data_IF_235406332585
#
_entry.id   IF_235406332585
#
_cell.length_a   1.000
_cell.length_b   1.000
_cell.length_c   1.000
_cell.angle_alpha   90.00
_cell.angle_beta   90.00
_cell.angle_gamma   90.00
#
_symmetry.space_group_name_H-M   'P 1'
#
loop_
_entity.id
_entity.type
_entity.pdbx_description
1 polymer ?
#
# COMPACT_ATOMS: atom_id res chain seq x y z
N UNK A 1 6.26 3.87 12.26
CA UNK A 1 5.89 5.29 12.18
C UNK A 1 4.46 5.76 11.74
N UNK A 2 4.08 5.56 10.71
CA UNK A 2 2.59 5.94 10.44
C UNK A 2 1.68 5.66 11.49
N UNK A 3 1.25 4.23 11.71
CA UNK A 3 0.51 3.73 12.86
C UNK A 3 1.05 4.61 14.17
N UNK A 4 2.31 4.62 14.47
CA UNK A 4 2.21 5.59 15.79
C UNK A 4 1.53 6.96 15.49
N UNK A 5 1.71 7.63 14.67
CA UNK A 5 0.90 8.67 14.97
C UNK A 5 -0.37 8.73 14.36
N UNK A 6 -0.77 7.89 13.69
CA UNK A 6 -2.06 7.80 13.56
C UNK A 6 -3.09 7.43 14.89
N UNK A 7 -2.55 6.77 15.51
CA UNK A 7 -2.61 6.39 17.73
C UNK A 7 -2.68 7.28 18.24
N UNK A 8 -2.56 8.57 17.45
CA UNK A 8 -2.54 9.23 18.34
C UNK A 8 -3.43 10.88 17.72
N UNK A 9 -3.61 10.65 16.18
CA UNK A 9 -4.62 11.48 15.84
C UNK A 9 -5.94 10.75 15.61
N UNK A 10 -6.31 9.57 15.67
CA UNK A 10 -7.26 9.28 14.99
C UNK A 10 -8.73 9.46 16.36
N UNK A 11 -8.18 9.09 17.58
CA UNK A 11 -8.86 9.85 18.72
C UNK A 11 -9.55 11.20 18.50
N UNK A 12 -8.79 11.79 18.63
CA UNK A 12 -9.17 13.32 17.89
C UNK A 12 -9.61 13.64 16.86
N UNK A 13 -9.71 12.85 15.86
CA UNK A 13 -10.35 13.06 14.66
C UNK A 13 -9.72 11.84 13.20
N UNK A 14 -10.99 11.38 13.29
CA UNK A 14 -10.94 10.26 12.37
C UNK A 14 -12.25 10.38 11.01
N UNK A 15 -12.81 11.29 11.06
CA UNK A 15 -14.05 11.57 9.86
C UNK A 15 -12.99 13.11 9.41
N UNK A 16 -13.55 13.33 7.63
CA UNK A 16 -13.47 14.24 6.95
C UNK A 16 -13.56 15.66 7.77
N UNK A 17 -14.55 15.46 7.78
CA UNK A 17 -14.83 16.74 8.85
C UNK A 17 -13.81 17.34 10.03
N UNK A 18 -13.97 16.27 10.81
CA UNK A 18 -13.01 16.33 12.20
C UNK A 18 -11.55 16.66 11.96
N UNK A 19 -11.01 15.69 10.97
CA UNK A 19 -9.70 16.55 10.07
C UNK A 19 -9.42 17.62 9.61
N UNK A 20 -10.71 18.43 8.62
CA UNK A 20 -10.90 19.46 8.06
C UNK A 20 -10.70 20.77 9.47
N UNK A 21 -11.35 20.30 10.72
CA UNK A 21 -11.45 21.42 11.98
C UNK A 21 -9.67 21.21 12.18
N UNK A 22 -9.29 20.26 12.32
CA UNK A 22 -7.72 20.28 12.86
C UNK A 22 -7.02 21.60 12.04
N UNK A 23 -7.30 21.71 10.52
CA UNK A 23 -6.25 22.54 9.33
C UNK A 23 -5.07 21.80 9.58
N UNK A 24 -4.76 22.21 8.64
CA UNK A 24 -2.86 21.63 8.27
C UNK A 24 -1.84 21.85 9.09
N UNK A 25 -2.07 22.89 9.62
CA UNK A 25 -0.71 23.40 11.25
C UNK A 25 -1.50 22.17 12.08
N UNK A 26 -2.75 21.78 12.57
CA UNK A 26 -3.18 20.40 13.50
C UNK A 26 -3.07 19.37 13.05
N UNK A 27 -2.64 18.81 11.83
CA UNK A 27 -2.47 17.82 11.47
C UNK A 27 -1.28 17.29 11.04
N UNK A 28 -0.34 18.55 11.00
CA UNK A 28 1.03 18.41 10.71
C UNK A 28 1.86 18.19 12.01
N UNK A 29 0.87 18.80 13.46
CA UNK A 29 1.60 18.04 14.76
C UNK A 29 1.77 16.94 15.19
N UNK A 30 0.85 16.37 14.19
CA UNK A 30 0.23 14.91 14.80
C UNK A 30 0.87 13.67 13.98
N UNK A 31 1.63 14.46 12.88
CA UNK A 31 2.06 13.20 11.88
C UNK A 31 3.73 13.95 11.48
N UNK A 32 4.18 14.78 12.13
CA UNK A 32 5.73 15.34 12.27
C UNK A 32 6.94 14.41 11.95
N UNK A 33 6.44 13.30 12.42
CA UNK A 33 7.54 12.29 12.58
C UNK A 33 7.37 10.81 11.47
N UNK A 34 6.31 11.42 10.34
CA UNK A 34 6.62 10.63 9.30
C UNK A 34 7.25 11.62 7.93
N UNK A 35 8.05 10.90 7.09
CA UNK A 35 8.32 11.66 6.65
C UNK A 35 7.71 12.31 5.43
N UNK A 36 7.85 13.63 4.49
CA UNK A 36 6.98 14.94 3.95
C UNK A 36 5.99 14.99 4.57
N UNK A 37 5.68 15.08 5.90
CA UNK A 37 5.17 15.48 6.79
C UNK A 37 3.80 16.67 6.42
N UNK A 38 4.94 17.52 5.49
CA UNK A 38 4.50 19.29 5.45
C UNK A 38 3.49 18.80 4.24
N UNK A 39 3.78 18.21 2.52
CA UNK A 39 2.89 17.69 1.65
C UNK A 39 1.92 16.73 1.98
N UNK A 40 2.35 16.12 3.04
CA UNK A 40 1.27 14.95 3.22
C UNK A 40 -0.28 15.71 4.35
N UNK A 41 -0.07 16.67 4.70
CA UNK A 41 -0.78 17.22 5.86
C UNK A 41 -2.17 18.45 4.79
N UNK A 42 -1.09 19.06 3.66
CA UNK A 42 -1.93 19.34 3.16
C UNK A 42 -2.50 18.95 1.82
N UNK A 43 -1.87 17.61 1.70
CA UNK A 43 -3.04 16.64 0.45
C UNK A 43 -3.37 16.04 1.46
N UNK A 44 -3.80 15.83 2.83
CA UNK A 44 -5.39 15.03 3.63
C UNK A 44 -5.85 15.98 3.85
N UNK A 45 -5.68 16.89 4.01
CA UNK A 45 -6.71 18.62 4.23
C UNK A 45 -7.63 18.65 2.54
N UNK A 46 -7.11 18.71 2.12
CA UNK A 46 -7.19 18.95 0.39
C UNK A 46 -8.77 17.56 0.17
N UNK A 47 -7.55 16.67 0.39
CA UNK A 47 -8.79 14.98 0.37
C UNK A 47 -10.01 15.22 0.84
N UNK A 48 -9.70 15.55 2.37
CA UNK A 48 -11.16 15.34 3.25
C UNK A 48 -12.02 16.81 2.25
N UNK A 49 -11.58 17.59 2.14
CA UNK A 49 -13.08 18.76 1.50
C UNK A 49 -13.04 18.37 0.17
N UNK A 50 -12.23 17.63 -0.94
CA UNK A 50 -13.27 16.96 -2.17
C UNK A 50 -13.70 15.90 -1.50
N UNK A 51 -13.71 15.03 -0.39
CA UNK A 51 -14.51 14.25 0.29
C UNK A 51 -15.83 14.47 0.68
N UNK A 52 -15.69 15.82 1.04
CA UNK A 52 -17.14 16.15 1.64
C UNK A 52 -18.01 16.77 0.30
N UNK A 53 -16.82 17.48 -0.39
CA UNK A 53 -17.54 18.42 -1.65
C UNK A 53 -18.40 17.56 -2.63
N UNK A 54 -17.86 16.37 -3.20
CA UNK A 54 -17.81 15.58 -4.38
C UNK A 54 -18.13 14.01 -4.28
N UNK A 55 -17.94 14.15 -2.51
CA UNK A 55 -18.50 12.21 -2.17
C UNK A 55 -19.16 11.97 -1.13
N UNK A 56 -20.04 13.03 -0.50
CA UNK A 56 -20.79 12.63 0.29
C UNK A 56 -19.89 12.81 1.95
N UNK A 57 -18.68 13.09 1.99
CA UNK A 57 -17.49 12.74 2.85
C UNK A 57 -17.51 11.15 3.35
N UNK A 58 -17.67 10.56 1.86
CA UNK A 58 -17.41 9.25 2.42
C UNK A 58 -16.40 8.66 0.68
N UNK A 59 -15.82 7.84 1.46
CA UNK A 59 -14.35 7.06 0.32
C UNK A 59 -15.16 6.69 -0.99
N UNK A 60 -14.55 6.90 -2.05
CA UNK A 60 -15.47 6.65 -3.59
C UNK A 60 -14.75 5.22 -3.48
N UNK A 61 -15.81 4.10 -3.92
CA UNK A 61 -15.51 3.11 -4.81
C UNK A 61 -14.99 2.89 -6.26
N UNK A 62 -14.13 3.88 -6.38
CA UNK A 62 -13.95 3.87 -8.31
C UNK A 62 -12.27 4.09 -7.93
N UNK A 63 -11.74 3.98 -8.94
CA UNK A 63 -9.99 3.76 -9.20
C UNK A 63 -10.07 5.14 -9.79
N UNK A 64 -10.37 5.57 -10.49
CA UNK A 64 -10.34 6.89 -11.50
C UNK A 64 -10.48 8.22 -10.19
N UNK A 65 -11.78 8.06 -9.65
CA UNK A 65 -11.97 9.03 -8.49
C UNK A 65 -11.09 9.32 -7.27
N UNK A 66 -10.40 7.97 -7.08
CA UNK A 66 -9.63 7.92 -5.75
C UNK A 66 -8.08 8.20 -6.67
N UNK A 67 -7.65 8.68 -7.99
CA UNK A 67 -6.54 8.75 -8.52
C UNK A 67 -6.89 10.36 -8.81
N UNK A 68 -8.06 10.94 -8.24
CA UNK A 68 -7.90 12.28 -8.90
C UNK A 68 -8.35 12.93 -7.70
N UNK A 69 -8.21 12.45 -6.47
CA UNK A 69 -7.74 12.92 -5.01
C UNK A 69 -6.12 13.25 -4.87
N UNK A 70 -5.93 14.04 -3.85
CA UNK A 70 -4.53 14.81 -3.82
C UNK A 70 -3.48 13.93 -3.02
N UNK A 71 -2.71 13.35 -3.88
CA UNK A 71 -1.40 12.56 -3.49
C UNK A 71 -1.62 10.96 -3.54
N UNK A 72 -2.48 10.94 -4.81
CA UNK A 72 -3.33 9.36 -4.34
C UNK A 72 -2.82 9.02 -5.70
N UNK A 73 -1.61 8.16 -5.95
CA UNK A 73 -1.58 7.19 -7.37
C UNK A 73 -2.06 5.79 -7.18
N UNK A 74 -2.20 5.21 -8.67
CA UNK A 74 -2.76 3.86 -8.66
C UNK A 74 -2.03 3.33 -7.61
N UNK A 75 -0.81 3.26 -7.55
CA UNK A 75 -0.29 2.29 -5.85
C UNK A 75 -1.59 2.27 -4.77
N UNK A 76 -1.65 3.54 -4.09
CA UNK A 76 -2.71 3.72 -2.66
C UNK A 76 -4.28 3.72 -3.81
N UNK A 77 -4.76 3.81 -4.73
CA UNK A 77 -5.59 3.83 -4.76
C UNK A 77 -6.02 2.12 -4.72
N UNK A 78 -5.27 1.51 -5.62
CA UNK A 78 -5.37 -0.29 -5.53
C UNK A 78 -5.30 -0.63 -3.66
N UNK A 79 -4.69 -0.31 -3.40
CA UNK A 79 -5.02 -0.40 -1.88
C UNK A 79 -6.05 -0.23 -1.31
N UNK A 80 -6.68 0.87 -1.14
CA UNK A 80 -7.76 1.45 -0.92
C UNK A 80 -9.03 0.71 -1.10
N UNK A 81 -8.86 0.36 -2.50
CA UNK A 81 -10.06 -0.55 -3.69
C UNK A 81 -10.04 -2.01 -2.57
N UNK A 82 -8.36 -2.27 -2.42
CA UNK A 82 -8.34 -4.12 -2.00
C UNK A 82 -8.73 -3.94 -0.48
N UNK A 83 -8.54 -3.26 0.68
CA UNK A 83 -8.49 -2.83 2.13
C UNK A 83 -9.96 -2.66 2.27
N UNK A 84 -10.52 -1.87 1.43
CA UNK A 84 -11.67 -1.08 2.26
C UNK A 84 -12.61 -1.95 1.31
N UNK A 85 -12.61 -2.15 0.39
CA UNK A 85 -13.81 -2.45 -0.54
C UNK A 85 -13.73 -3.81 -0.81
N UNK A 86 -12.29 -4.68 -0.62
CA UNK A 86 -12.14 -6.07 -0.99
C UNK A 86 -12.33 -5.92 -2.43
N UNK A 87 -11.77 -5.11 -3.08
CA UNK A 87 -11.80 -5.45 -4.67
C UNK A 87 -10.14 -6.37 -4.80
N UNK A 88 -10.13 -7.25 -5.85
CA UNK A 88 -9.28 -7.93 -6.43
C UNK A 88 -8.06 -7.36 -7.16
N UNK A 89 -7.66 -6.10 -6.32
CA UNK A 89 -6.44 -5.36 -6.78
C UNK A 89 -5.31 -5.98 -5.72
N UNK A 90 -3.91 -5.94 -6.74
CA UNK A 90 -2.59 -6.07 -6.36
C UNK A 90 -1.66 -4.98 -6.38
N UNK A 91 -2.00 -4.42 -5.37
CA UNK A 91 -0.70 -2.97 -5.49
C UNK A 91 0.53 -3.53 -5.24
N UNK A 92 1.00 -2.90 -6.83
CA UNK A 92 2.53 -3.49 -6.21
C UNK A 92 3.89 -2.76 -5.80
N UNK A 93 3.98 -3.29 -4.63
CA UNK A 93 5.35 -2.41 -3.51
C UNK A 93 6.54 -2.37 -4.17
N UNK A 94 7.88 -2.29 -3.37
CA UNK A 94 9.03 -2.81 -3.31
C UNK A 94 9.39 -3.95 -2.95
N UNK A 95 8.15 -4.57 -1.91
CA UNK A 95 8.43 -5.70 -1.26
C UNK A 95 7.90 -6.66 -2.62
N UNK A 96 6.51 -6.72 -2.98
CA UNK A 96 6.17 -7.20 -4.07
C UNK A 96 7.00 -7.33 -5.50
N UNK A 97 7.56 -6.30 -5.80
CA UNK A 97 8.12 -6.35 -7.08
C UNK A 97 9.65 -6.91 -6.85
N UNK A 98 10.09 -7.06 -5.39
CA UNK A 98 11.51 -8.24 -5.30
C UNK A 98 10.87 -9.30 -5.14
N UNK A 99 9.90 -9.82 -4.51
CA UNK A 99 9.41 -11.21 -4.41
C UNK A 99 8.98 -11.99 -5.51
N UNK A 100 8.51 -11.07 -6.74
CA UNK A 100 7.95 -11.49 -7.65
C UNK A 100 9.21 -11.83 -8.91
N UNK A 101 10.04 -10.62 -8.79
CA UNK A 101 11.38 -10.70 -9.83
C UNK A 101 12.10 -12.12 -9.13
N UNK A 102 12.51 -12.52 -7.79
CA UNK A 102 13.18 -13.10 -7.19
C UNK A 102 12.88 -14.66 -7.24
N UNK A 103 11.55 -14.83 -7.00
CA UNK A 103 10.89 -16.11 -7.49
C UNK A 103 10.71 -16.35 -8.66
N UNK A 104 10.87 -15.41 -9.86
CA UNK A 104 10.04 -15.70 -11.01
C UNK A 104 8.51 -15.71 -11.31
N UNK A 105 8.13 -15.86 -9.96
CA UNK A 105 6.27 -16.02 -10.03
C UNK A 105 5.90 -14.93 -10.93
N UNK A 106 5.59 -13.75 -10.91
CA UNK A 106 5.39 -12.80 -11.79
C UNK A 106 6.35 -12.25 -12.44
N UNK A 107 7.65 -12.28 -13.19
CA UNK A 107 8.72 -11.17 -13.31
C UNK A 107 8.38 -10.13 -14.32
N UNK A 108 9.05 -8.76 -14.05
CA UNK A 108 8.51 -7.82 -14.68
C UNK A 108 9.59 -6.51 -14.67
N UNK A 109 10.05 -5.71 -15.76
CA UNK A 109 10.98 -4.88 -15.89
C UNK A 109 10.61 -3.35 -14.78
N UNK A 110 9.48 -3.42 -14.05
CA UNK A 110 8.46 -1.43 -13.11
C UNK A 110 7.48 -2.98 -12.84
N UNK A 111 7.05 -1.72 -11.49
CA UNK A 111 5.72 -2.46 -11.24
C UNK A 111 4.78 -2.58 -12.33
N UNK A 112 3.78 -1.82 -13.16
CA UNK A 112 2.91 -2.06 -14.01
C UNK A 112 3.37 -3.76 -14.41
N UNK A 113 4.43 -4.21 -14.97
CA UNK A 113 4.23 -5.33 -15.69
C UNK A 113 4.04 -6.55 -14.50
N UNK A 114 4.79 -6.69 -13.58
CA UNK A 114 4.79 -7.29 -12.17
C UNK A 114 2.94 -7.48 -12.15
N UNK A 115 2.63 -6.11 -12.06
CA UNK A 115 0.81 -6.01 -11.45
C UNK A 115 0.31 -7.18 -12.48
N UNK A 116 0.57 -6.98 -13.62
CA UNK A 116 -0.25 -7.59 -14.79
C UNK A 116 0.04 -8.77 -14.69
N UNK A 117 1.23 -9.25 -14.84
CA UNK A 117 1.34 -10.92 -14.24
C UNK A 117 1.24 -11.54 -13.59
N UNK A 118 1.08 -10.62 -11.92
CA UNK A 118 0.26 -10.98 -11.10
C UNK A 118 -1.54 -11.16 -11.25
N UNK A 119 -2.13 -10.52 -11.71
CA UNK A 119 -3.26 -10.45 -12.11
C UNK A 119 -3.94 -11.82 -12.98
N UNK A 120 -3.08 -11.84 -14.12
CA UNK A 120 -3.17 -13.42 -14.90
C UNK A 120 -2.66 -14.43 -13.88
N UNK A 121 -1.77 -14.83 -13.49
CA UNK A 121 -1.29 -15.73 -12.94
C UNK A 121 -1.90 -16.29 -11.07
N UNK A 122 -2.32 -15.35 -10.66
CA UNK A 122 -3.07 -15.48 -9.74
C UNK A 122 -4.85 -15.77 -9.46
N UNK A 123 -4.84 -17.23 -8.96
CA UNK A 123 -6.38 -17.48 -9.12
C UNK A 123 -7.37 -16.68 -8.59
N UNK A 124 -8.20 -16.37 -9.20
CA UNK A 124 -9.29 -15.27 -8.43
C UNK A 124 -10.02 -15.55 -7.32
N UNK A 125 -9.67 -16.75 -6.29
CA UNK A 125 -9.85 -16.48 -4.88
C UNK A 125 -8.61 -16.29 -4.12
N UNK A 126 -7.68 -16.06 -4.53
CA UNK A 126 -6.39 -15.29 -3.76
C UNK A 126 -5.85 -14.05 -4.00
N UNK A 127 -6.83 -13.54 -4.89
CA UNK A 127 -6.37 -12.03 -5.14
C UNK A 127 -6.76 -10.93 -4.48
N UNK A 128 -7.41 -11.18 -3.57
CA UNK A 128 -7.68 -10.49 -2.63
C UNK A 128 -6.64 -10.25 -1.18
N UNK A 129 -6.17 -11.74 -0.71
CA UNK A 129 -5.16 -12.04 -0.10
C UNK A 129 -3.85 -11.62 0.08
N UNK A 130 -3.60 -12.44 -1.53
CA UNK A 130 -2.34 -11.88 -2.35
C UNK A 130 -1.39 -11.12 -1.99
N UNK A 131 -2.10 -9.78 -2.07
CA UNK A 131 -1.15 -8.42 -1.69
C UNK A 131 -0.61 -8.53 -0.20
N UNK A 132 -1.50 -8.71 0.60
CA UNK A 132 -0.90 -9.11 2.08
C UNK A 132 -0.04 -10.29 2.17
N UNK A 133 -0.42 -11.07 1.74
CA UNK A 133 0.90 -12.32 1.77
C UNK A 133 2.30 -12.26 1.07
N UNK A 134 2.23 -11.70 -0.59
CA UNK A 134 3.05 -11.17 -0.99
C UNK A 134 4.38 -10.15 0.09
N UNK A 135 3.39 -8.96 0.51
CA UNK A 135 3.87 -8.05 1.15
C UNK A 135 5.22 -8.43 2.47
N UNK A 136 4.31 -9.59 3.25
CA UNK A 136 4.77 -9.83 4.68
C UNK A 136 5.70 -10.78 4.26
N UNK A 137 5.76 -11.69 3.15
CA UNK A 137 6.90 -12.46 2.55
C UNK A 137 7.82 -11.97 2.35
N UNK A 138 8.12 -10.53 1.86
CA UNK A 138 9.20 -9.54 1.76
C UNK A 138 9.62 -8.69 2.35
N UNK A 139 8.99 -8.50 3.30
CA UNK A 139 8.98 -7.49 4.34
C UNK A 139 9.65 -8.75 5.73
N UNK A 140 9.54 -9.62 5.96
CA UNK A 140 10.23 -10.60 6.89
C UNK A 140 11.10 -11.82 6.34
N UNK A 141 10.93 -12.44 4.83
CA UNK A 141 11.52 -13.68 5.10
C UNK A 141 12.76 -13.15 3.58
N UNK A 142 11.71 -12.87 2.76
CA UNK A 142 12.55 -12.26 1.19
C UNK A 142 12.85 -11.07 1.47
N UNK A 143 13.55 -10.96 2.18
CA UNK A 143 13.85 -9.33 3.10
C UNK A 143 15.04 -8.75 1.54
N UNK A 144 15.36 -6.94 1.68
CA UNK A 144 16.02 -6.90 0.18
C UNK A 144 17.78 -7.18 0.55
N UNK A 145 18.22 -7.27 1.83
CA UNK A 145 19.97 -7.81 2.17
C UNK A 145 19.68 -8.91 2.61
N UNK A 146 20.19 -9.84 2.32
CA UNK A 146 20.50 -11.20 2.59
C UNK A 146 18.89 -12.04 3.03
N UNK A 147 18.64 -12.62 2.24
CA UNK A 147 16.74 -13.36 2.28
C UNK A 147 17.50 -14.57 2.99
N UNK A 148 16.44 -14.78 3.83
CA UNK A 148 16.12 -15.69 4.22
C UNK A 148 15.92 -17.13 3.96
N UNK A 149 16.50 -17.38 3.26
CA UNK A 149 16.18 -18.46 2.04
C UNK A 149 16.23 -19.89 2.93
N UNK A 150 16.97 -20.20 3.92
CA UNK A 150 16.96 -21.20 4.76
C UNK A 150 15.89 -22.04 5.49
N UNK A 151 14.94 -21.11 5.77
CA UNK A 151 14.09 -20.68 6.71
C UNK A 151 12.15 -20.72 5.91
N UNK A 152 12.93 -20.54 4.17
CA UNK A 152 11.77 -19.80 3.51
C UNK A 152 11.05 -21.03 3.17
N UNK A 153 9.56 -21.43 3.04
CA UNK A 153 8.58 -22.37 2.98
C UNK A 153 8.17 -22.48 1.48
N UNK A 154 8.53 -21.62 0.17
CA UNK A 154 8.65 -21.42 -0.68
C UNK A 154 10.25 -22.23 -1.43
N UNK A 155 11.03 -22.50 -0.64
CA UNK A 155 12.67 -22.04 -1.24
C UNK A 155 12.69 -23.17 -2.48
N UNK A 156 12.21 -23.88 -2.18
CA UNK A 156 11.99 -25.61 -3.46
C UNK A 156 11.35 -24.85 -4.57
N UNK A 157 10.40 -24.08 -4.50
CA UNK A 157 9.71 -23.24 -6.23
C UNK A 157 10.69 -22.33 -6.60
N UNK A 158 11.30 -21.64 -5.45
CA UNK A 158 12.02 -20.21 -5.87
C UNK A 158 13.01 -20.27 -7.08
N UNK A 159 13.24 -19.71 -7.90
CA UNK A 159 13.96 -19.58 -8.59
C UNK A 159 15.20 -18.71 -8.66
N UNK A 160 15.61 -17.55 -7.61
CA UNK A 160 16.39 -16.93 -7.12
C UNK A 160 17.72 -17.83 -6.95
N UNK A 161 18.99 -17.23 -7.73
CA UNK A 161 20.01 -17.88 -7.96
C UNK A 161 21.18 -18.21 -6.82
N UNK A 162 20.95 -16.60 -6.47
CA UNK A 162 21.29 -15.88 -5.01
C UNK A 162 21.07 -16.61 -3.84
N UNK A 163 20.70 -17.23 -3.46
CA UNK A 163 19.83 -18.24 -1.98
C UNK A 163 21.00 -17.63 -1.33
N UNK A 164 20.35 -17.59 0.39
CA UNK A 164 21.35 -17.46 1.36
C UNK A 164 20.37 -18.19 2.22
N UNK A 165 21.61 -19.11 2.57
CA UNK A 165 21.25 -19.97 3.56
C UNK A 165 21.77 -19.81 5.31
N UNK A 166 22.74 -18.59 5.40
CA UNK A 166 23.33 -18.22 7.02
C UNK A 166 22.90 -17.02 7.19
#
# INVERSE_FOLDING_TARGET
>A
SVNKATAKLYPVANTPQAILALGVEGVKSYIKTIGLFNSKAENVIKTCRILLEQHGGEVPEDREALEALPGVGRKTANVVLNTAFGWPTIAVDTHIFRVCNRTHFAPGKNVEQVEEKLLKVVPAEFKVDCHHWLILHGRYTCIARKPRCGSCIIEDLCEFKEKVYS
#
